data_IF_443287689679
#
_entry.id   IF_443287689679
#
_cell.length_a   1.000
_cell.length_b   1.000
_cell.length_c   1.000
_cell.angle_alpha   90.00
_cell.angle_beta   90.00
_cell.angle_gamma   90.00
#
_symmetry.space_group_name_H-M   'P 1'
#
loop_
_entity.id
_entity.type
_entity.pdbx_description
1 polymer ?
#
# COMPACT_ATOMS: atom_id res chain seq x y z
N UNK A 1 -37.58 -4.02 -30.07
CA UNK A 1 -36.55 -3.93 -30.61
C UNK A 1 -35.36 -4.58 -30.01
N UNK A 2 -35.31 -5.30 -29.54
CA UNK A 2 -34.56 -5.87 -28.44
C UNK A 2 -32.97 -6.13 -29.29
N UNK A 3 -32.40 -4.84 -28.90
CA UNK A 3 -30.68 -4.59 -29.25
C UNK A 3 -29.99 -6.14 -28.79
N UNK A 4 -28.95 -6.31 -29.63
CA UNK A 4 -28.02 -7.01 -29.48
C UNK A 4 -28.31 -7.86 -28.29
N UNK A 5 -28.91 -9.27 -28.70
CA UNK A 5 -29.01 -10.15 -27.94
C UNK A 5 -27.54 -10.08 -26.80
N UNK A 6 -27.87 -10.64 -25.11
CA UNK A 6 -26.75 -11.28 -24.82
C UNK A 6 -25.31 -12.51 -25.54
N UNK A 7 -26.57 -13.34 -26.35
CA UNK A 7 -25.46 -13.53 -26.90
C UNK A 7 -24.16 -13.07 -27.98
N UNK A 8 -24.22 -12.02 -28.51
CA UNK A 8 -23.64 -10.81 -29.15
C UNK A 8 -22.24 -10.51 -28.53
N UNK A 9 -22.81 -10.01 -27.13
CA UNK A 9 -22.01 -9.84 -25.83
C UNK A 9 -20.84 -10.87 -25.48
N UNK A 10 -21.43 -12.18 -25.79
CA UNK A 10 -20.42 -13.44 -25.34
C UNK A 10 -19.22 -13.52 -26.39
N UNK A 11 -20.16 -13.28 -27.14
CA UNK A 11 -19.33 -13.73 -28.63
C UNK A 11 -18.08 -12.31 -29.07
N UNK A 12 -18.57 -11.09 -28.42
CA UNK A 12 -17.38 -10.27 -28.79
C UNK A 12 -16.54 -10.39 -27.57
N UNK A 13 -16.73 -11.02 -26.62
CA UNK A 13 -16.11 -11.43 -25.75
C UNK A 13 -14.96 -12.56 -25.79
N UNK A 14 -15.56 -13.68 -26.34
CA UNK A 14 -14.99 -14.77 -26.82
C UNK A 14 -13.60 -14.49 -27.66
N UNK A 15 -14.13 -13.35 -28.60
CA UNK A 15 -12.94 -12.79 -29.95
C UNK A 15 -12.13 -12.03 -29.28
N UNK A 16 -12.24 -11.25 -28.43
CA UNK A 16 -11.12 -10.09 -27.70
C UNK A 16 -10.54 -11.10 -26.60
N UNK A 17 -10.78 -12.24 -25.90
CA UNK A 17 -10.26 -13.20 -25.49
C UNK A 17 -8.62 -13.91 -26.54
N UNK A 18 -9.50 -13.92 -27.72
CA UNK A 18 -8.26 -14.72 -28.65
C UNK A 18 -7.61 -13.49 -29.52
N UNK A 19 -7.98 -12.61 -29.80
CA UNK A 19 -6.64 -11.56 -29.78
C UNK A 19 -6.14 -11.01 -28.72
N UNK A 20 -6.28 -11.13 -27.59
CA UNK A 20 -5.74 -10.20 -26.36
C UNK A 20 -4.66 -12.00 -26.01
N UNK A 21 -4.95 -13.10 -26.15
CA UNK A 21 -5.19 -13.93 -25.48
C UNK A 21 -4.82 -13.84 -24.05
N UNK A 22 -4.81 -14.98 -23.51
CA UNK A 22 -5.07 -15.41 -22.04
C UNK A 22 -3.76 -14.48 -20.71
N UNK A 23 -2.82 -14.05 -21.33
CA UNK A 23 -1.35 -13.68 -20.77
C UNK A 23 -1.50 -11.97 -20.43
N UNK A 24 -1.59 -10.98 -21.95
CA UNK A 24 -1.96 -9.49 -21.21
C UNK A 24 -3.06 -9.17 -21.10
N UNK A 25 -4.21 -9.90 -21.44
CA UNK A 25 -5.61 -9.69 -20.55
C UNK A 25 -5.87 -9.29 -19.21
N UNK A 26 -4.90 -10.83 -18.16
CA UNK A 26 -4.94 -11.01 -17.42
C UNK A 26 -4.00 -9.85 -16.63
N UNK A 27 -2.97 -9.63 -16.98
CA UNK A 27 -2.21 -8.28 -16.45
C UNK A 27 -2.81 -6.80 -16.46
N UNK A 28 -3.70 -6.61 -17.45
CA UNK A 28 -3.92 -5.42 -17.74
C UNK A 28 -5.77 -5.54 -17.07
N UNK A 29 -5.72 -6.16 -16.98
CA UNK A 29 -6.71 -6.39 -15.95
C UNK A 29 -6.92 -6.60 -14.39
N UNK A 30 -5.75 -6.76 -14.15
CA UNK A 30 -5.36 -7.06 -12.83
C UNK A 30 -5.05 -5.27 -12.32
N UNK A 31 -4.62 -4.29 -13.35
CA UNK A 31 -4.25 -3.00 -12.97
C UNK A 31 -5.38 -2.18 -12.87
N UNK A 32 -6.47 -2.47 -14.08
CA UNK A 32 -7.83 -1.72 -14.60
C UNK A 32 -8.30 -2.20 -12.79
N UNK A 33 -8.39 -3.47 -12.54
CA UNK A 33 -9.12 -3.44 -11.19
C UNK A 33 -8.56 -3.11 -9.68
N UNK A 34 -7.44 -3.01 -10.09
CA UNK A 34 -6.53 -2.63 -8.64
C UNK A 34 -7.02 -0.66 -8.94
N UNK A 35 -7.00 0.00 -9.68
CA UNK A 35 -7.58 1.27 -10.19
C UNK A 35 -8.83 1.29 -9.68
N UNK A 36 -10.22 0.84 -10.60
CA UNK A 36 -11.63 0.93 -10.16
C UNK A 36 -11.47 0.20 -8.33
N UNK A 37 -10.52 -0.16 -8.15
CA UNK A 37 -11.04 -0.52 -6.62
C UNK A 37 -10.44 0.59 -5.81
N UNK A 38 -9.38 0.86 -6.29
CA UNK A 38 -8.88 2.13 -4.68
C UNK A 38 -10.01 3.41 -5.38
N UNK A 39 -10.56 3.37 -6.82
CA UNK A 39 -11.22 4.46 -6.97
C UNK A 39 -13.07 3.98 -5.97
N UNK A 40 -13.21 2.92 -6.10
CA UNK A 40 -14.69 2.79 -5.53
C UNK A 40 -13.81 2.60 -3.69
N UNK A 41 -12.98 2.67 -3.19
CA UNK A 41 -12.59 2.58 -1.96
C UNK A 41 -12.65 3.90 -1.36
N UNK A 42 -11.96 4.96 -2.32
CA UNK A 42 -11.78 6.30 -2.08
C UNK A 42 -13.25 7.45 -2.20
N UNK A 43 -14.00 6.49 -2.92
CA UNK A 43 -15.59 6.85 -2.92
C UNK A 43 -16.36 6.78 -2.05
N UNK A 44 -16.44 5.24 -1.21
CA UNK A 44 -16.99 4.72 -0.13
C UNK A 44 -16.27 5.52 1.37
N UNK A 45 -15.10 5.54 1.12
CA UNK A 45 -14.62 6.47 2.45
C UNK A 45 -15.27 8.19 2.66
N UNK A 46 -15.65 7.99 1.62
CA UNK A 46 -16.28 9.88 1.48
C UNK A 46 -17.78 9.37 2.04
N UNK A 47 -18.35 8.00 1.91
CA UNK A 47 -19.79 7.93 2.57
C UNK A 47 -19.65 7.49 3.33
N UNK A 48 -18.45 6.80 3.95
CA UNK A 48 -18.71 5.56 4.88
C UNK A 48 -17.37 5.61 5.49
N UNK A 49 -17.27 6.35 6.53
CA UNK A 49 -15.93 6.17 7.99
C UNK A 49 -15.70 5.12 8.10
N UNK A 50 -14.91 3.87 7.71
CA UNK A 50 -14.70 2.58 8.01
C UNK A 50 -14.01 2.80 9.17
N UNK A 51 -14.20 1.80 10.39
CA UNK A 51 -13.44 1.61 11.24
C UNK A 51 -12.24 1.28 11.09
N UNK A 52 -10.84 2.24 11.89
CA UNK A 52 -9.62 2.03 11.55
C UNK A 52 -9.60 0.74 11.61
N UNK A 53 -8.73 0.04 10.52
CA UNK A 53 -7.82 -1.51 10.55
C UNK A 53 -7.24 -1.66 11.75
N UNK A 54 -7.83 -2.91 12.60
CA UNK A 54 -7.11 -2.79 13.94
C UNK A 54 -5.74 -2.62 13.70
N UNK A 55 -4.90 -1.89 14.63
CA UNK A 55 -3.98 -1.53 14.87
C UNK A 55 -3.15 -3.04 15.00
N UNK A 56 -2.88 -3.82 14.23
CA UNK A 56 -1.71 -4.61 14.33
C UNK A 56 -1.20 -4.50 15.19
N UNK A 57 -0.43 -4.91 16.36
CA UNK A 57 0.45 -4.51 17.48
C UNK A 57 1.79 -4.09 16.93
N UNK A 58 2.25 -2.72 17.02
CA UNK A 58 4.19 -3.21 16.41
C UNK A 58 4.48 -3.95 17.05
N UNK A 59 5.71 -4.88 16.14
CA UNK A 59 6.25 -5.74 16.75
C UNK A 59 6.81 -5.28 17.85
N UNK A 60 6.58 -5.35 19.00
CA UNK A 60 7.10 -4.84 20.28
C UNK A 60 8.59 -5.66 20.44
N UNK A 61 9.88 -5.05 20.03
CA UNK A 61 10.97 -5.26 20.23
C UNK A 61 11.25 -5.60 21.72
N UNK A 62 10.70 -6.80 22.27
CA UNK A 62 10.69 -6.86 23.94
C UNK A 62 11.86 -7.58 24.63
N UNK A 63 13.00 -7.24 23.65
CA UNK A 63 14.34 -7.77 24.09
C UNK A 63 15.19 -6.45 23.77
N UNK A 64 15.17 -5.09 24.29
CA UNK A 64 15.98 -4.42 24.79
C UNK A 64 15.85 -4.02 26.20
N UNK A 65 16.57 -4.47 27.14
CA UNK A 65 17.37 -4.66 28.64
C UNK A 65 17.62 -3.66 28.44
N UNK A 66 17.33 -2.48 29.41
CA UNK A 66 17.51 -0.71 30.33
C UNK A 66 19.42 -1.35 30.56
N UNK A 67 20.21 -0.64 29.61
CA UNK A 67 21.78 -0.37 30.46
C UNK A 67 21.26 0.38 31.88
N UNK A 68 21.61 0.51 32.81
CA UNK A 68 21.41 1.16 34.08
C UNK A 68 22.14 2.40 34.05
N UNK A 69 21.92 3.56 33.94
CA UNK A 69 22.59 4.67 35.22
C UNK A 69 23.74 5.33 34.56
N UNK A 70 24.10 6.58 35.06
CA UNK A 70 25.51 7.09 35.28
C UNK A 70 25.52 8.53 34.24
N UNK A 71 25.31 9.52 34.64
CA UNK A 71 25.09 10.91 34.40
C UNK A 71 26.85 11.08 33.92
N UNK A 72 27.23 11.38 32.56
CA UNK A 72 28.16 11.97 32.06
C UNK A 72 27.95 13.46 31.92
N UNK A 73 27.94 13.82 32.89
CA UNK A 73 28.89 15.42 33.09
C UNK A 73 30.57 14.75 33.13
N UNK A 74 31.21 15.61 32.13
CA UNK A 74 32.87 14.69 31.91
C UNK A 74 33.31 15.01 30.26
N UNK A 75 33.82 16.41 30.16
CA UNK A 75 35.15 16.62 30.04
C UNK A 75 35.45 16.67 28.53
N UNK A 76 34.92 17.75 27.68
CA UNK A 76 35.76 18.26 26.90
C UNK A 76 36.85 19.06 27.18
N UNK A 77 37.85 18.22 27.64
CA UNK A 77 38.81 18.96 27.90
C UNK A 77 39.66 18.36 27.28
N UNK A 78 40.68 19.64 26.42
CA UNK A 78 41.58 19.29 25.50
C UNK A 78 41.63 19.59 24.07
N UNK A 79 41.65 20.80 23.67
CA UNK A 79 42.24 21.83 22.57
C UNK A 79 43.04 23.25 23.37
N UNK A 80 44.01 23.04 23.97
CA UNK A 80 44.58 24.13 24.16
C UNK A 80 45.05 25.09 23.08
N UNK A 81 44.24 26.24 23.27
CA UNK A 81 44.16 27.52 22.81
C UNK A 81 44.83 28.56 23.85
N UNK A 82 46.21 28.74 23.44
CA UNK A 82 47.04 28.85 24.00
C UNK A 82 47.05 30.83 23.87
N UNK A 83 47.01 31.35 24.52
CA UNK A 83 47.17 32.35 25.08
C UNK A 83 47.93 33.36 23.61
N UNK A 84 47.59 34.34 22.95
CA UNK A 84 48.38 35.42 22.69
C UNK A 84 47.48 36.47 23.03
#
# INVERSE_FOLDING_TARGET
MGGMSITHWIIVAVVVMILFGKGRFSDMMGDVAKGIKSFKKGMAEDDSTPPAPPVAPAPRLENQPLPPETNSTTTVQGTKEERR
#
